data_IF_699304820583
#
_entry.id   IF_699304820583
#
_cell.length_a   1.000
_cell.length_b   1.000
_cell.length_c   1.000
_cell.angle_alpha   90.00
_cell.angle_beta   90.00
_cell.angle_gamma   90.00
#
_symmetry.space_group_name_H-M   'P 1'
#
loop_
_entity.id
_entity.type
_entity.pdbx_description
1 polymer ?
#
# COMPACT_ATOMS: atom_id res chain seq x y z
N UNK A 1 -4.83 34.14 3.00
CA UNK A 1 -5.00 32.81 4.08
C UNK A 1 -6.86 33.24 5.25
N UNK A 2 -6.73 34.82 5.62
CA UNK A 2 -7.24 35.11 6.16
C UNK A 2 -9.57 34.74 5.39
N UNK A 3 -9.23 35.64 4.03
CA UNK A 3 -10.20 34.71 3.44
C UNK A 3 -11.23 33.33 3.24
N UNK A 4 -10.44 32.09 3.11
CA UNK A 4 -10.72 30.75 3.67
C UNK A 4 -11.34 30.67 4.97
N UNK A 5 -10.50 31.31 6.01
CA UNK A 5 -11.06 31.09 7.41
C UNK A 5 -12.01 32.00 8.32
N UNK A 6 -12.43 33.11 7.50
CA UNK A 6 -13.37 33.95 7.61
C UNK A 6 -14.77 33.38 6.90
N UNK A 7 -14.94 32.70 5.63
CA UNK A 7 -15.81 31.78 4.89
C UNK A 7 -16.16 30.57 5.73
N UNK A 8 -15.18 30.15 6.81
CA UNK A 8 -15.30 28.90 7.51
C UNK A 8 -15.71 29.25 8.88
N UNK A 9 -15.49 30.44 9.59
CA UNK A 9 -16.53 30.53 10.81
C UNK A 9 -18.13 30.96 9.81
N UNK A 10 -18.30 31.13 9.16
CA UNK A 10 -19.71 31.41 9.41
C UNK A 10 -20.91 30.28 9.24
N UNK A 11 -20.60 29.03 8.56
CA UNK A 11 -21.37 27.97 9.23
C UNK A 11 -21.01 26.95 10.29
N UNK A 12 -19.88 27.50 10.60
CA UNK A 12 -19.34 27.48 11.88
C UNK A 12 -20.22 28.01 13.03
N UNK A 13 -20.71 28.93 12.92
CA UNK A 13 -21.49 30.00 13.81
C UNK A 13 -22.63 29.40 13.59
N UNK A 14 -23.36 29.34 12.26
CA UNK A 14 -24.69 28.98 12.08
C UNK A 14 -24.81 27.83 12.32
N UNK A 15 -24.16 26.73 12.41
CA UNK A 15 -24.59 25.43 12.42
C UNK A 15 -25.39 24.85 13.64
N UNK A 16 -24.85 25.45 14.96
CA UNK A 16 -25.94 24.98 16.16
C UNK A 16 -27.35 26.17 16.35
N UNK A 17 -27.59 26.23 15.09
CA UNK A 17 -28.72 26.82 14.77
C UNK A 17 -29.67 25.99 14.66
N UNK A 18 -31.32 25.22 15.19
CA UNK A 18 -32.18 24.83 14.81
C UNK A 18 -32.80 24.96 13.32
N UNK A 19 -32.45 26.34 13.42
CA UNK A 19 -33.44 26.84 11.61
C UNK A 19 -32.23 26.12 10.29
N UNK A 20 -31.22 26.20 10.66
CA UNK A 20 -29.53 25.80 9.97
C UNK A 20 -29.78 24.38 9.95
N UNK A 21 -29.70 23.78 11.18
CA UNK A 21 -29.34 22.16 11.48
C UNK A 21 -30.47 21.16 10.95
N UNK A 22 -31.53 21.67 11.09
CA UNK A 22 -33.01 20.81 10.65
C UNK A 22 -32.50 20.97 8.99
N UNK A 23 -32.10 21.88 7.93
CA UNK A 23 -32.18 21.49 7.41
C UNK A 23 -31.23 20.62 6.57
N UNK A 24 -30.10 20.37 7.40
CA UNK A 24 -29.22 19.20 6.78
C UNK A 24 -28.93 17.96 7.80
N UNK A 25 -29.52 18.13 8.70
CA UNK A 25 -29.65 16.81 9.70
C UNK A 25 -31.03 16.35 10.10
N UNK A 26 -31.21 15.05 10.00
CA UNK A 26 -32.75 14.33 10.28
C UNK A 26 -32.00 14.15 11.56
N UNK A 27 -32.46 14.55 12.54
CA UNK A 27 -32.39 14.00 14.37
C UNK A 27 -33.09 13.30 14.54
N UNK A 28 -32.44 11.92 14.97
CA UNK A 28 -33.15 10.98 15.32
C UNK A 28 -34.10 11.23 16.55
N UNK A 29 -35.45 11.07 17.56
CA UNK A 29 -35.91 11.22 18.47
C UNK A 29 -34.88 10.89 19.34
N UNK A 30 -34.75 12.28 20.22
CA UNK A 30 -33.81 12.43 21.07
C UNK A 30 -34.45 11.98 22.55
N UNK A 31 -34.07 10.82 23.18
CA UNK A 31 -34.13 10.57 24.66
C UNK A 31 -34.17 11.84 25.46
N UNK A 32 -35.13 12.91 26.08
CA UNK A 32 -34.93 13.78 26.74
C UNK A 32 -33.94 13.85 27.88
N UNK A 33 -32.28 14.56 27.39
CA UNK A 33 -31.68 14.37 28.70
C UNK A 33 -32.35 14.75 29.59
N UNK A 34 -31.68 14.15 31.03
CA UNK A 34 -31.73 15.06 32.57
C UNK A 34 -31.69 16.31 31.79
N UNK A 35 -32.18 17.57 32.51
CA UNK A 35 -31.65 19.02 32.28
C UNK A 35 -30.40 19.57 33.02
N UNK A 36 -30.00 18.62 33.65
CA UNK A 36 -28.52 18.39 34.34
C UNK A 36 -27.82 18.32 33.28
N UNK A 37 -27.21 17.15 32.67
CA UNK A 37 -26.46 16.97 31.21
C UNK A 37 -26.06 18.49 30.47
N UNK A 38 -26.43 18.95 29.65
CA UNK A 38 -26.13 20.29 29.17
C UNK A 38 -25.19 20.75 30.28
N UNK A 39 -26.00 21.02 31.43
CA UNK A 39 -25.07 22.26 32.42
C UNK A 39 -23.39 21.13 33.08
N UNK A 40 -23.79 20.19 33.01
CA UNK A 40 -22.61 19.71 33.49
C UNK A 40 -21.50 19.70 32.29
N UNK A 41 -22.06 19.36 31.37
CA UNK A 41 -20.68 19.08 30.12
C UNK A 41 -20.19 20.65 30.06
N UNK A 42 -21.21 21.68 29.77
CA UNK A 42 -20.94 23.02 29.54
C UNK A 42 -19.99 23.36 30.77
N UNK A 43 -19.96 22.88 32.61
CA UNK A 43 -19.11 23.06 33.33
C UNK A 43 -18.11 22.66 32.95
N UNK A 44 -18.00 21.52 33.11
CA UNK A 44 -16.73 20.80 32.51
C UNK A 44 -15.94 20.95 31.61
N UNK A 45 -16.05 21.75 30.69
CA UNK A 45 -15.83 22.37 28.99
C UNK A 45 -15.19 23.47 29.49
N UNK A 46 -15.39 24.21 30.38
CA UNK A 46 -15.45 25.87 31.04
C UNK A 46 -14.20 25.39 31.55
N UNK A 47 -14.43 24.55 33.38
CA UNK A 47 -13.31 24.10 33.96
C UNK A 47 -11.76 23.51 33.18
N UNK A 48 -12.17 22.62 32.15
CA UNK A 48 -11.01 21.78 30.80
C UNK A 48 -9.93 23.27 30.48
N UNK A 49 -10.99 24.29 29.82
CA UNK A 49 -10.48 25.51 29.12
C UNK A 49 -9.87 26.53 30.50
N UNK A 50 -10.40 27.07 31.47
CA UNK A 50 -9.23 27.50 32.26
C UNK A 50 -8.67 26.93 32.92
N UNK A 51 -8.76 25.80 33.51
CA UNK A 51 -7.62 24.96 33.95
C UNK A 51 -6.47 25.04 32.38
N UNK A 52 -6.68 24.82 31.53
CA UNK A 52 -5.51 24.59 30.41
C UNK A 52 -4.82 26.26 30.32
N UNK A 53 -5.70 27.27 29.97
CA UNK A 53 -5.17 28.49 30.10
C UNK A 53 -4.01 28.45 31.23
N UNK A 54 -4.39 28.88 32.36
CA UNK A 54 -3.74 29.04 33.54
C UNK A 54 -2.43 28.13 33.64
N UNK A 55 -2.44 26.87 32.98
CA UNK A 55 -1.49 26.17 33.25
C UNK A 55 -0.44 26.25 32.05
N UNK A 56 -0.82 26.89 31.05
CA UNK A 56 0.32 27.25 30.13
C UNK A 56 0.53 28.73 29.89
N UNK A 57 -0.30 29.63 30.71
CA UNK A 57 0.00 30.61 30.76
C UNK A 57 1.58 31.50 30.98
N UNK A 58 2.48 31.75 30.48
CA UNK A 58 3.87 32.03 30.60
C UNK A 58 4.07 30.94 30.73
N UNK A 59 4.33 29.71 29.96
CA UNK A 59 5.17 28.66 29.57
C UNK A 59 6.07 28.57 28.41
N UNK A 60 7.04 28.79 28.42
CA UNK A 60 8.43 28.33 27.51
C UNK A 60 8.29 26.63 27.43
N UNK A 61 7.84 26.02 28.51
CA UNK A 61 7.85 24.81 28.44
C UNK A 61 6.86 23.71 28.80
N UNK A 62 6.60 22.64 28.19
CA UNK A 62 5.70 21.84 28.81
C UNK A 62 5.53 21.43 29.90
N UNK A 63 4.80 21.88 30.69
CA UNK A 63 4.61 21.52 31.63
C UNK A 63 4.04 20.02 32.87
N UNK A 64 3.09 19.01 31.26
CA UNK A 64 2.76 18.18 31.65
C UNK A 64 3.38 17.24 30.88
N UNK A 65 4.89 16.41 31.95
CA UNK A 65 5.69 15.46 30.99
C UNK A 65 5.21 13.85 31.41
N UNK A 66 3.95 13.69 30.56
CA UNK A 66 3.50 12.18 30.59
C UNK A 66 4.51 11.05 29.58
N UNK A 67 5.30 10.10 29.35
CA UNK A 67 5.84 9.92 28.65
C UNK A 67 4.66 9.19 27.79
N UNK A 68 4.08 8.50 27.59
CA UNK A 68 3.00 7.82 27.41
C UNK A 68 1.96 8.55 26.70
N UNK A 69 1.42 10.29 26.76
CA UNK A 69 1.03 10.77 25.93
C UNK A 69 1.74 11.76 24.77
N UNK A 70 3.09 11.98 25.07
CA UNK A 70 3.95 12.38 24.56
C UNK A 70 4.37 11.28 22.95
N UNK A 71 4.55 10.05 23.13
CA UNK A 71 4.82 8.64 22.61
C UNK A 71 3.09 8.44 21.69
N UNK A 72 2.64 9.49 21.77
CA UNK A 72 0.93 8.85 21.93
C UNK A 72 0.39 7.42 21.79
N UNK A 73 0.91 6.86 22.98
CA UNK A 73 0.45 5.62 23.15
C UNK A 73 1.22 4.86 22.52
N UNK A 74 2.02 4.82 22.17
CA UNK A 74 3.21 4.02 21.59
C UNK A 74 2.79 3.26 20.00
N UNK A 75 1.28 3.69 19.68
CA UNK A 75 0.59 3.02 18.42
C UNK A 75 1.44 3.31 17.40
N UNK A 76 1.95 4.39 16.85
CA UNK A 76 2.17 4.64 16.01
C UNK A 76 3.62 3.37 15.59
N UNK A 77 4.63 3.58 16.76
CA UNK A 77 5.83 2.23 16.69
C UNK A 77 5.02 0.94 16.63
N UNK A 78 4.01 0.75 17.08
CA UNK A 78 3.14 -0.76 17.28
C UNK A 78 2.61 -0.96 15.68
N UNK A 79 2.10 0.35 15.14
CA UNK A 79 1.58 0.22 13.53
C UNK A 79 3.25 0.05 12.65
N UNK A 80 3.81 0.69 12.86
CA UNK A 80 4.98 0.75 12.36
C UNK A 80 5.51 -1.11 12.16
N UNK A 81 5.67 -1.72 13.26
CA UNK A 81 6.31 -2.88 13.81
C UNK A 81 5.30 -3.62 12.82
N UNK A 82 3.73 -3.79 13.10
CA UNK A 82 3.06 -4.84 12.34
C UNK A 82 3.07 -4.79 10.80
N UNK A 83 3.30 -3.42 10.48
CA UNK A 83 3.41 -2.54 8.83
C UNK A 83 4.53 -3.51 8.35
N UNK A 84 5.80 -3.39 8.88
CA UNK A 84 6.99 -3.77 8.66
C UNK A 84 7.00 -5.36 8.41
N UNK A 85 6.39 -5.89 9.75
CA UNK A 85 6.38 -7.14 9.93
C UNK A 85 5.43 -7.94 8.79
N UNK A 86 4.48 -8.10 8.23
CA UNK A 86 3.78 -7.79 7.77
C UNK A 86 3.95 -8.03 5.95
N UNK A 87 3.79 -6.75 5.81
CA UNK A 87 4.48 -6.09 4.85
C UNK A 87 5.25 -6.02 4.15
N UNK A 88 6.54 -6.00 5.25
CA UNK A 88 7.36 -6.44 4.59
C UNK A 88 8.14 -7.67 3.73
N UNK A 89 7.59 -8.79 5.36
CA UNK A 89 7.90 -9.89 5.15
C UNK A 89 7.13 -10.42 3.39
N UNK A 90 5.76 -9.91 3.19
CA UNK A 90 5.28 -10.21 1.97
C UNK A 90 6.24 -9.56 0.58
N UNK A 91 6.80 -8.53 0.90
CA UNK A 91 7.54 -7.83 -0.13
C UNK A 91 8.92 -8.16 -0.23
N UNK A 92 9.50 -8.83 0.96
CA UNK A 92 10.64 -9.58 0.20
C UNK A 92 10.19 -11.00 0.03
N UNK A 93 9.18 -11.68 0.21
CA UNK A 93 9.20 -12.51 -0.86
C UNK A 93 8.56 -12.53 -1.92
N UNK A 94 7.88 -11.82 -2.28
CA UNK A 94 7.44 -11.47 -3.56
C UNK A 94 8.82 -10.98 -4.57
N UNK A 95 9.83 -10.11 -3.79
CA UNK A 95 11.10 -9.99 -4.73
C UNK A 95 12.32 -11.01 -4.72
N UNK A 96 11.68 -11.66 -3.90
CA UNK A 96 12.38 -13.09 -3.68
C UNK A 96 12.19 -13.79 -5.25
N UNK A 97 10.66 -14.56 -5.36
CA UNK A 97 10.44 -15.11 -6.45
C UNK A 97 10.09 -14.44 -7.29
N UNK A 98 10.22 -12.88 -7.96
CA UNK A 98 10.23 -11.76 -8.58
C UNK A 98 12.12 -12.49 -9.37
N UNK A 99 12.90 -12.35 -8.51
CA UNK A 99 14.40 -12.01 -9.13
C UNK A 99 14.90 -13.37 -9.31
N UNK A 100 14.53 -14.68 -8.27
CA UNK A 100 14.93 -15.95 -8.37
C UNK A 100 14.40 -16.77 -9.42
N UNK A 101 12.80 -16.50 -9.49
CA UNK A 101 11.97 -17.55 -10.31
C UNK A 101 11.65 -16.98 -11.48
N UNK A 102 11.25 -16.12 -11.43
CA UNK A 102 11.39 -15.30 -12.86
C UNK A 102 12.00 -15.13 -13.67
N UNK A 103 12.96 -14.13 -13.51
CA UNK A 103 14.11 -13.46 -13.93
C UNK A 103 15.10 -14.78 -14.02
N UNK A 104 15.36 -14.93 -13.02
CA UNK A 104 16.67 -16.20 -12.65
C UNK A 104 16.27 -17.53 -13.52
N UNK A 105 15.22 -18.08 -13.63
CA UNK A 105 15.13 -19.23 -13.79
C UNK A 105 14.13 -19.36 -15.27
N UNK A 106 13.32 -19.11 -15.40
CA UNK A 106 12.12 -18.75 -16.58
C UNK A 106 13.04 -17.59 -17.59
N UNK A 107 13.40 -16.42 -17.01
CA UNK A 107 13.47 -15.42 -18.40
C UNK A 107 14.88 -16.05 -18.83
N UNK A 108 15.82 -15.88 -17.91
CA UNK A 108 17.27 -16.95 -18.76
C UNK A 108 17.18 -17.91 -18.67
N UNK A 109 16.45 -18.99 -18.22
CA UNK A 109 16.50 -20.04 -18.64
C UNK A 109 16.22 -20.44 -19.70
N UNK A 110 14.91 -19.99 -20.39
CA UNK A 110 14.80 -19.85 -21.74
C UNK A 110 15.40 -18.82 -22.57
N UNK A 111 16.03 -17.95 -22.21
CA UNK A 111 16.85 -17.40 -23.61
C UNK A 111 18.15 -17.80 -23.48
N UNK A 112 19.02 -18.87 -22.17
CA UNK A 112 19.67 -19.76 -22.09
C UNK A 112 19.88 -20.94 -23.00
N UNK A 113 18.74 -21.57 -23.31
CA UNK A 113 17.90 -22.19 -24.01
C UNK A 113 18.10 -22.36 -25.56
N UNK A 114 17.35 -20.54 -26.05
CA UNK A 114 17.21 -20.76 -27.13
C UNK A 114 18.81 -20.26 -27.99
N UNK A 115 19.42 -19.39 -27.29
CA UNK A 115 20.39 -19.29 -27.64
C UNK A 115 21.84 -20.89 -27.98
N UNK A 116 21.72 -21.76 -26.90
CA UNK A 116 22.46 -22.98 -26.60
C UNK A 116 21.42 -23.46 -27.67
N UNK A 117 20.65 -23.67 -27.93
CA UNK A 117 20.05 -24.39 -29.51
C UNK A 117 20.71 -23.58 -30.54
N UNK A 118 20.73 -22.40 -30.58
CA UNK A 118 21.35 -21.61 -31.81
C UNK A 118 22.85 -22.20 -32.41
N UNK A 119 23.33 -22.37 -30.88
CA UNK A 119 24.70 -23.13 -30.50
C UNK A 119 24.84 -24.07 -31.44
N UNK A 120 24.13 -24.76 -31.00
CA UNK A 120 24.37 -26.67 -31.45
C UNK A 120 23.84 -26.65 -32.86
N UNK A 121 22.78 -25.54 -33.12
CA UNK A 121 22.42 -25.69 -34.97
C UNK A 121 23.34 -24.85 -35.71
N UNK A 122 24.10 -24.16 -35.18
CA UNK A 122 25.44 -23.55 -35.92
C UNK A 122 26.55 -24.43 -35.54
N UNK A 123 27.10 -25.78 -34.82
CA UNK A 123 27.71 -26.67 -35.21
C UNK A 123 27.53 -27.75 -36.16
N UNK A 124 26.49 -27.76 -36.43
CA UNK A 124 25.61 -28.40 -37.46
C UNK A 124 26.07 -27.62 -39.27
N UNK A 125 26.54 -26.40 -38.83
CA UNK A 125 26.71 -25.93 -40.32
C UNK A 125 28.48 -26.20 -40.20
N UNK A 126 29.23 -27.19 -40.87
CA UNK A 126 30.49 -27.10 -41.07
C UNK A 126 31.15 -27.01 -42.10
N UNK A 127 30.13 -26.14 -43.44
CA UNK A 127 30.86 -25.80 -44.47
C UNK A 127 31.09 -26.90 -45.50
N UNK A 128 31.03 -28.28 -45.40
CA UNK A 128 31.15 -29.16 -46.61
C UNK A 128 30.21 -29.56 -46.76
N UNK A 129 30.16 -29.74 -48.22
CA UNK A 129 29.11 -29.98 -49.03
C UNK A 129 29.05 -31.31 -49.17
N UNK A 130 29.68 -32.33 -49.31
CA UNK A 130 29.52 -33.68 -49.16
C UNK A 130 28.79 -34.03 -47.44
N UNK A 131 28.90 -33.17 -46.76
CA UNK A 131 27.78 -33.47 -45.48
C UNK A 131 26.93 -32.64 -45.55
N UNK A 132 26.92 -32.24 -46.30
CA UNK A 132 24.98 -31.49 -46.59
C UNK A 132 24.68 -32.27 -47.28
N UNK A 133 25.16 -32.97 -48.31
CA UNK A 133 24.26 -33.93 -49.03
C UNK A 133 23.99 -35.14 -48.78
N UNK A 134 24.86 -35.83 -47.36
CA UNK A 134 24.47 -36.80 -46.64
C UNK A 134 23.53 -36.61 -45.88
N UNK A 135 22.97 -35.52 -45.13
CA UNK A 135 22.57 -35.19 -44.45
C UNK A 135 20.80 -34.76 -45.11
N UNK A 136 21.19 -34.40 -45.96
CA UNK A 136 19.79 -34.06 -47.16
C UNK A 136 19.35 -35.78 -47.74
N UNK A 137 20.08 -36.45 -48.15
CA UNK A 137 19.94 -38.30 -47.89
C UNK A 137 18.99 -38.41 -47.06
N UNK A 138 19.35 -38.77 -46.11
CA UNK A 138 19.27 -39.21 -44.61
C UNK A 138 17.61 -38.24 -44.36
N UNK A 139 17.45 -37.28 -44.82
CA UNK A 139 16.06 -36.40 -44.36
C UNK A 139 15.53 -37.34 -45.45
N UNK A 140 15.45 -37.48 -46.44
CA UNK A 140 14.64 -38.35 -47.31
C UNK A 140 13.93 -39.75 -47.20
N UNK A 141 15.08 -40.20 -46.87
CA UNK A 141 14.91 -41.81 -46.43
C UNK A 141 13.95 -41.95 -45.22
N UNK A 142 14.40 -40.69 -43.99
CA UNK A 142 13.28 -40.48 -43.03
C UNK A 142 11.81 -40.08 -43.42
N UNK A 143 11.97 -39.69 -44.62
CA UNK A 143 10.46 -39.14 -44.95
C UNK A 143 9.52 -39.98 -45.66
N UNK A 144 10.83 -40.40 -46.33
CA UNK A 144 9.67 -41.75 -46.99
C UNK A 144 9.44 -43.33 -45.99
N UNK A 145 9.89 -43.32 -45.01
CA UNK A 145 9.66 -44.25 -43.69
C UNK A 145 8.35 -43.73 -42.92
N UNK A 146 8.55 -42.37 -42.40
CA UNK A 146 7.63 -41.85 -41.83
C UNK A 146 5.90 -42.30 -42.61
N UNK A 147 6.26 -41.72 -44.29
CA UNK A 147 4.69 -41.77 -44.98
C UNK A 147 4.52 -43.06 -45.49
N UNK A 148 5.47 -43.60 -45.40
CA UNK A 148 5.31 -45.50 -45.81
C UNK A 148 4.53 -46.35 -44.54
N UNK A 149 5.21 -45.89 -43.45
CA UNK A 149 4.71 -46.94 -42.14
C UNK A 149 4.36 -45.92 -40.79
N UNK A 150 3.83 -44.91 -41.10
CA UNK A 150 2.82 -44.21 -40.68
C UNK A 150 1.45 -43.63 -41.25
#
# INVERSE_FOLDING_TARGET
MVIPLLLLSIPAALGGYDFFAARFLTLPNEVKPAAAVPIVALAALLLGVVSATLLYRNRDSEPVHIALFRDRFYLDQFYTFLIRSTQGLLASLSAFVDRWILDGAIVRGISGGVWGSGFLLRLLQVGNLQAYGFLFGLGIIGLIYFAVFH
#
